data_IF_968664891064
#
_entry.id   IF_968664891064
#
_cell.length_a   1.000
_cell.length_b   1.000
_cell.length_c   1.000
_cell.angle_alpha   90.00
_cell.angle_beta   90.00
_cell.angle_gamma   90.00
#
_symmetry.space_group_name_H-M   'P 1'
#
loop_
_entity.id
_entity.type
_entity.pdbx_description
1 polymer ?
#
# COMPACT_ATOMS: atom_id res chain seq x y z
N UNK A 1 -12.89 -13.24 -6.89
CA UNK A 1 -13.79 -12.57 -6.61
C UNK A 1 -15.51 -14.21 -6.31
N UNK A 2 -15.69 -14.31 -7.53
CA UNK A 2 -16.41 -15.16 -7.72
C UNK A 2 -16.63 -16.10 -6.96
N UNK A 3 -15.37 -17.14 -6.97
CA UNK A 3 -15.09 -18.28 -5.96
C UNK A 3 -15.11 -17.45 -4.53
N UNK A 4 -14.65 -16.39 -4.05
CA UNK A 4 -14.97 -16.11 -2.45
C UNK A 4 -16.63 -15.89 -2.39
N UNK A 5 -17.07 -15.36 -3.38
CA UNK A 5 -18.81 -15.13 -3.26
C UNK A 5 -18.93 -16.57 -2.88
N UNK A 6 -19.34 -17.63 -3.84
CA UNK A 6 -19.50 -18.73 -4.00
C UNK A 6 -19.54 -19.61 -2.43
N UNK A 7 -17.66 -19.40 -2.23
CA UNK A 7 -17.54 -20.01 -0.51
C UNK A 7 -18.30 -19.47 0.49
N UNK A 8 -18.83 -18.34 0.35
CA UNK A 8 -19.27 -17.43 1.55
C UNK A 8 -20.57 -17.63 1.55
N UNK A 9 -21.14 -17.94 0.21
CA UNK A 9 -23.12 -17.97 0.02
C UNK A 9 -23.58 -16.74 0.35
N UNK A 10 -22.04 -16.13 -0.67
CA UNK A 10 -22.65 -14.47 -0.39
C UNK A 10 -23.32 -14.15 -1.92
N UNK A 11 -24.22 -13.04 -2.26
CA UNK A 11 -24.49 -12.54 -3.60
C UNK A 11 -22.87 -11.75 -4.57
N UNK A 12 -22.55 -11.85 -5.34
CA UNK A 12 -21.49 -11.06 -5.79
C UNK A 12 -21.87 -9.64 -6.34
N UNK A 13 -21.76 -8.56 -5.76
CA UNK A 13 -21.27 -7.14 -5.99
C UNK A 13 -19.67 -6.84 -6.64
N UNK A 14 -19.80 -7.03 -8.35
CA UNK A 14 -18.75 -6.54 -8.52
C UNK A 14 -18.62 -5.31 -9.08
N UNK A 15 -18.30 -4.37 -9.20
CA UNK A 15 -18.12 -2.69 -9.91
C UNK A 15 -17.14 -2.09 -10.05
N UNK A 16 -16.72 -1.56 -10.87
CA UNK A 16 -15.60 -0.82 -10.92
C UNK A 16 -16.19 0.83 -10.77
N UNK A 17 -16.73 1.18 -10.57
CA UNK A 17 -17.45 2.35 -10.81
C UNK A 17 -16.52 3.30 -10.05
N UNK A 18 -16.15 4.41 -9.89
CA UNK A 18 -15.55 5.32 -8.95
C UNK A 18 -16.17 6.69 -8.90
N UNK A 19 -16.23 7.41 -8.13
CA UNK A 19 -16.66 8.48 -8.07
C UNK A 19 -16.11 9.87 -8.96
N UNK A 20 -14.49 9.59 -8.89
CA UNK A 20 -13.39 10.60 -9.54
C UNK A 20 -12.93 9.53 -10.79
N UNK A 21 -13.05 9.74 -11.72
CA UNK A 21 -12.10 8.81 -12.82
C UNK A 21 -10.64 9.04 -12.79
N UNK A 22 -10.54 7.74 -13.14
CA UNK A 22 -8.38 7.67 -13.03
C UNK A 22 -7.64 7.42 -14.56
N UNK A 23 -6.69 7.97 -14.32
CA UNK A 23 -5.89 8.21 -15.45
C UNK A 23 -4.05 7.05 -14.90
N UNK A 24 -4.15 5.67 -15.36
CA UNK A 24 -3.19 4.90 -15.32
C UNK A 24 -2.34 5.74 -16.33
N UNK A 25 -1.23 5.72 -15.68
CA UNK A 25 0.35 6.01 -16.53
C UNK A 25 1.45 5.69 -16.09
N UNK A 26 2.83 5.53 -17.26
CA UNK A 26 3.99 5.46 -16.45
C UNK A 26 4.23 6.55 -17.41
N UNK A 27 5.24 6.73 -16.23
CA UNK A 27 6.17 8.16 -16.39
C UNK A 27 8.03 7.98 -16.93
N UNK A 28 8.15 8.58 -18.17
CA UNK A 28 9.61 8.37 -18.29
C UNK A 28 10.15 9.95 -19.00
N UNK A 29 11.40 10.35 -18.32
CA UNK A 29 11.90 11.30 -18.92
C UNK A 29 10.85 12.64 -19.47
N UNK A 30 10.81 13.27 -18.72
CA UNK A 30 9.53 14.49 -18.60
C UNK A 30 8.06 14.02 -19.23
N UNK A 31 7.67 13.27 -19.57
CA UNK A 31 6.68 12.64 -20.18
C UNK A 31 5.75 11.68 -19.40
N UNK A 32 4.51 11.77 -19.11
CA UNK A 32 3.54 10.72 -18.81
C UNK A 32 3.00 10.27 -19.97
N UNK A 33 2.70 9.11 -20.17
CA UNK A 33 2.22 8.45 -21.40
C UNK A 33 1.51 7.54 -20.46
N UNK A 34 -0.38 7.70 -20.60
CA UNK A 34 -1.34 7.02 -20.00
C UNK A 34 -2.20 6.16 -20.70
N UNK A 35 -2.87 5.31 -19.87
CA UNK A 35 -3.93 3.78 -20.54
C UNK A 35 -4.84 4.35 -21.73
N UNK A 36 -5.25 5.42 -21.79
CA UNK A 36 -5.92 6.14 -22.66
C UNK A 36 -5.36 6.69 -24.26
N UNK A 37 -4.03 6.58 -24.28
CA UNK A 37 -3.09 6.47 -25.31
C UNK A 37 -2.46 8.15 -25.03
N UNK A 38 -3.23 9.05 -24.35
CA UNK A 38 -2.87 10.58 -24.10
C UNK A 38 -1.07 10.54 -23.58
N UNK A 39 -1.02 11.71 -23.62
CA UNK A 39 0.33 11.84 -23.30
C UNK A 39 0.51 13.20 -22.57
N UNK A 40 0.99 13.46 -21.50
CA UNK A 40 1.09 14.70 -20.85
C UNK A 40 2.53 14.94 -20.54
N UNK A 41 2.92 16.36 -21.09
CA UNK A 41 4.36 16.53 -20.85
C UNK A 41 4.46 17.15 -19.04
N UNK A 42 5.80 17.48 -18.11
CA UNK A 42 5.62 17.84 -17.08
C UNK A 42 6.66 18.82 -17.11
N UNK A 43 6.22 19.90 -17.16
CA UNK A 43 6.92 20.88 -17.49
C UNK A 43 7.61 21.78 -16.32
N UNK A 44 8.30 21.15 -15.75
CA UNK A 44 8.84 21.48 -14.08
C UNK A 44 10.81 21.52 -14.60
N UNK A 45 10.97 22.16 -13.90
CA UNK A 45 12.72 22.56 -14.11
C UNK A 45 13.53 22.15 -13.06
N UNK A 46 13.04 20.70 -12.87
CA UNK A 46 13.44 19.66 -11.49
C UNK A 46 14.21 18.03 -12.47
N UNK A 47 15.55 18.47 -12.34
CA UNK A 47 16.49 17.18 -12.87
C UNK A 47 15.57 15.97 -12.33
N UNK A 48 15.56 15.64 -10.78
CA UNK A 48 14.66 14.47 -10.44
C UNK A 48 13.58 14.28 -10.36
N UNK A 49 13.34 13.14 -11.17
CA UNK A 49 11.68 12.73 -11.91
C UNK A 49 10.82 12.63 -10.69
N UNK A 50 10.78 12.45 -9.48
CA UNK A 50 9.83 12.05 -8.82
C UNK A 50 9.84 13.76 -8.06
N UNK A 51 10.69 14.16 -7.76
CA UNK A 51 10.47 16.04 -7.22
C UNK A 51 9.85 16.52 -8.56
N UNK A 52 10.22 15.85 -9.72
CA UNK A 52 9.12 16.92 -11.03
C UNK A 52 8.12 16.91 -10.85
N UNK A 53 7.60 15.77 -10.71
CA UNK A 53 6.30 14.76 -10.89
C UNK A 53 5.36 15.32 -9.48
N UNK A 54 6.15 15.25 -8.61
CA UNK A 54 5.07 15.49 -7.62
C UNK A 54 5.07 17.01 -7.68
N UNK A 55 6.11 17.88 -7.75
CA UNK A 55 5.83 19.84 -7.99
C UNK A 55 4.80 19.93 -8.96
N UNK A 56 5.02 19.35 -10.26
CA UNK A 56 4.24 19.58 -11.07
C UNK A 56 2.06 19.52 -10.48
N UNK A 57 2.21 18.27 -9.95
CA UNK A 57 1.03 18.64 -9.16
C UNK A 57 0.70 18.99 -8.13
N UNK A 58 1.61 19.58 -7.34
CA UNK A 58 1.56 20.71 -6.68
C UNK A 58 1.42 22.07 -6.68
N UNK A 59 1.99 22.54 -7.78
CA UNK A 59 1.43 23.63 -8.76
C UNK A 59 0.13 23.83 -9.27
N UNK A 60 -0.55 22.52 -9.71
CA UNK A 60 -1.75 22.80 -9.64
C UNK A 60 -2.50 23.09 -8.78
N UNK A 61 -2.16 22.81 -7.83
CA UNK A 61 -3.10 23.06 -6.64
C UNK A 61 -3.39 21.66 -5.87
N UNK A 62 -2.67 20.59 -6.37
CA UNK A 62 -2.91 19.05 -5.96
C UNK A 62 -2.44 18.73 -4.83
N UNK A 63 -2.80 17.44 -4.39
CA UNK A 63 -1.90 17.24 -3.52
C UNK A 63 -1.16 15.53 -4.18
N UNK A 64 0.31 15.27 -3.61
CA UNK A 64 0.43 14.33 -4.22
C UNK A 64 1.30 12.97 -2.87
N UNK A 65 0.56 11.65 -3.49
CA UNK A 65 0.98 10.43 -2.65
C UNK A 65 2.11 9.34 -3.20
N UNK A 66 2.67 9.55 -2.58
CA UNK A 66 4.53 9.02 -3.14
C UNK A 66 4.95 7.62 -2.42
N UNK A 67 4.24 6.07 -3.21
CA UNK A 67 4.63 4.90 -2.82
C UNK A 67 6.17 5.06 -3.09
N UNK A 68 6.98 3.90 -2.14
CA UNK A 68 8.37 3.73 -1.51
C UNK A 68 8.47 2.04 -1.15
N UNK A 69 9.28 1.51 -1.41
CA UNK A 69 8.99 0.14 -1.12
C UNK A 69 10.06 0.04 0.77
N UNK A 70 10.66 0.80 1.23
CA UNK A 70 11.48 0.66 2.94
C UNK A 70 11.08 2.12 3.25
N UNK A 71 11.14 1.75 4.91
CA UNK A 71 10.99 3.21 5.45
C UNK A 71 12.04 4.34 5.28
N UNK A 72 13.19 3.19 5.31
CA UNK A 72 14.10 4.46 4.83
C UNK A 72 13.64 5.38 3.77
N UNK A 73 13.57 4.40 2.60
CA UNK A 73 13.12 4.83 1.12
C UNK A 73 12.28 6.48 1.61
N UNK A 74 11.31 5.66 2.03
CA UNK A 74 10.39 6.93 2.71
C UNK A 74 10.82 8.20 3.06
N UNK A 75 11.88 8.13 4.17
CA UNK A 75 12.68 9.23 4.90
C UNK A 75 13.36 9.98 3.77
N UNK A 76 14.00 9.35 3.18
CA UNK A 76 14.89 9.76 1.83
C UNK A 76 14.30 10.58 0.63
N UNK A 77 12.77 9.94 0.04
CA UNK A 77 12.36 10.58 -0.29
C UNK A 77 11.50 11.87 0.31
N UNK A 78 10.92 11.83 1.09
CA UNK A 78 10.29 13.04 1.71
C UNK A 78 11.27 14.07 2.42
N UNK A 79 12.50 13.49 2.48
CA UNK A 79 13.52 14.81 2.57
C UNK A 79 13.79 15.44 1.03
N UNK A 80 13.92 14.67 0.35
CA UNK A 80 14.35 15.29 -0.93
C UNK A 80 13.14 16.26 -1.36
N UNK A 81 12.03 15.51 -0.99
CA UNK A 81 10.63 16.47 -1.43
C UNK A 81 10.61 17.84 -1.05
N UNK A 82 10.53 17.74 0.25
CA UNK A 82 10.17 19.01 1.33
C UNK A 82 11.24 20.21 0.71
N UNK A 83 12.48 20.02 0.18
CA UNK A 83 13.55 21.12 -0.43
C UNK A 83 12.82 21.99 -1.83
N UNK A 84 11.64 21.02 -2.49
CA UNK A 84 11.20 21.60 -3.45
C UNK A 84 9.83 22.02 -2.82
N UNK A 85 8.99 21.35 -2.42
CA UNK A 85 7.84 21.50 -1.69
C UNK A 85 7.99 23.09 -0.84
N UNK A 86 9.17 23.04 -0.02
CA UNK A 86 9.15 24.61 0.82
C UNK A 86 8.60 25.64 -0.23
N UNK A 87 9.25 25.33 -1.74
CA UNK A 87 9.14 26.80 -2.48
C UNK A 87 7.70 27.16 -2.90
N UNK A 88 7.08 26.04 -2.65
CA UNK A 88 5.44 26.41 -3.31
C UNK A 88 4.41 26.85 -2.06
N UNK A 89 4.98 26.86 -0.83
CA UNK A 89 4.45 27.12 0.35
C UNK A 89 3.96 29.00 0.45
N UNK A 90 2.84 29.20 0.57
CA UNK A 90 2.38 30.42 1.23
C UNK A 90 3.14 31.07 2.74
N UNK A 91 3.53 32.10 3.24
CA UNK A 91 3.56 32.31 4.45
C UNK A 91 3.07 31.79 5.78
N UNK A 92 1.67 31.53 5.51
CA UNK A 92 0.70 30.94 6.38
C UNK A 92 0.52 29.71 6.52
N UNK A 93 0.74 28.78 5.33
CA UNK A 93 0.83 27.68 5.24
C UNK A 93 2.29 27.23 5.90
N UNK A 94 3.32 27.75 6.10
CA UNK A 94 4.38 27.15 6.81
C UNK A 94 4.35 27.48 8.59
N UNK A 95 4.13 28.61 8.41
CA UNK A 95 3.58 28.60 10.00
C UNK A 95 2.24 27.92 10.54
N UNK A 96 1.70 27.33 9.76
CA UNK A 96 0.36 26.69 10.08
C UNK A 96 1.26 25.50 10.08
N UNK A 97 2.18 24.46 9.22
CA UNK A 97 2.96 23.76 9.18
C UNK A 97 4.08 23.47 10.53
N UNK A 98 4.55 24.30 10.70
CA UNK A 98 5.56 24.49 11.62
C UNK A 98 4.76 24.24 13.42
N UNK A 99 3.56 24.61 13.31
CA UNK A 99 2.82 23.99 14.80
C UNK A 99 2.46 22.74 14.36
N UNK A 100 2.58 22.17 13.32
CA UNK A 100 2.33 20.52 13.28
C UNK A 100 3.39 19.97 13.43
N UNK A 101 4.39 20.47 12.74
CA UNK A 101 5.72 20.15 13.31
C UNK A 101 6.43 19.85 14.58
N UNK A 102 5.48 20.78 15.85
CA UNK A 102 5.62 21.19 17.44
C UNK A 102 4.99 19.75 17.53
N UNK A 103 3.75 19.38 17.52
CA UNK A 103 2.87 18.80 17.51
C UNK A 103 3.74 16.92 17.69
N UNK A 104 4.34 17.39 16.21
CA UNK A 104 4.81 15.72 16.20
C UNK A 104 6.06 15.55 17.16
N UNK A 105 6.93 16.67 17.20
CA UNK A 105 7.80 16.85 18.12
C UNK A 105 7.80 16.34 19.45
N UNK A 106 6.28 17.10 19.94
CA UNK A 106 5.87 16.75 21.38
C UNK A 106 5.26 15.49 21.67
N UNK A 107 4.90 14.94 20.16
CA UNK A 107 4.13 13.72 20.55
C UNK A 107 4.43 12.15 21.63
N UNK A 108 6.28 12.82 21.95
CA UNK A 108 7.31 11.58 22.63
C UNK A 108 7.42 12.16 23.67
N UNK A 109 7.53 11.89 24.56
CA UNK A 109 8.18 12.26 25.71
C UNK A 109 9.81 12.92 25.00
N UNK A 110 10.59 12.16 24.60
CA UNK A 110 11.40 12.49 23.94
C UNK A 110 12.00 12.52 22.59
N UNK A 111 12.14 13.74 21.68
CA UNK A 111 12.17 13.54 20.41
C UNK A 111 13.28 12.84 19.93
N UNK A 112 13.00 11.49 19.23
CA UNK A 112 13.84 10.39 18.57
C UNK A 112 14.75 11.53 17.51
N UNK A 113 15.95 10.87 16.63
CA UNK A 113 16.21 11.29 15.44
C UNK A 113 14.88 11.24 14.38
N UNK A 114 14.19 10.14 14.17
CA UNK A 114 12.71 10.02 13.04
C UNK A 114 12.35 11.23 13.53
N UNK A 115 11.71 11.66 14.23
CA UNK A 115 10.72 12.44 14.93
C UNK A 115 11.16 13.58 14.40
N UNK A 116 12.55 14.27 14.81
CA UNK A 116 13.31 15.51 14.45
C UNK A 116 13.01 16.01 13.05
N UNK A 117 13.53 14.93 12.34
CA UNK A 117 13.45 14.23 10.60
C UNK A 117 12.00 14.52 9.70
N UNK A 118 10.98 14.27 10.87
CA UNK A 118 9.87 14.07 10.14
C UNK A 118 9.21 15.67 10.30
N UNK A 119 9.49 15.89 11.46
CA UNK A 119 8.97 17.62 11.84
C UNK A 119 9.89 18.49 10.47
N UNK A 120 11.03 18.41 10.55
CA UNK A 120 11.71 19.07 9.32
C UNK A 120 11.38 18.78 8.29
N UNK A 121 10.76 17.28 7.56
CA UNK A 121 9.78 17.56 6.13
C UNK A 121 8.64 18.58 6.33
N UNK A 122 7.79 17.94 7.11
CA UNK A 122 6.71 18.62 7.66
C UNK A 122 6.63 19.99 7.69
N UNK A 123 7.39 20.52 8.23
CA UNK A 123 7.79 22.31 8.05
C UNK A 123 7.90 22.70 6.87
N UNK A 124 8.39 21.96 5.97
CA UNK A 124 8.76 22.05 4.46
C UNK A 124 7.65 21.65 3.51
N UNK A 125 6.49 20.87 3.99
CA UNK A 125 5.08 20.77 3.21
C UNK A 125 5.58 19.31 2.95
N UNK A 126 5.96 18.67 3.52
CA UNK A 126 6.10 16.94 2.81
C UNK A 126 6.26 16.64 4.38
N UNK A 127 6.05 15.03 4.26
CA UNK A 127 5.76 13.99 5.17
C UNK A 127 6.85 12.84 4.70
N UNK A 128 6.72 12.14 5.78
CA UNK A 128 7.00 10.54 5.63
C UNK A 128 6.02 9.31 6.35
N UNK A 129 5.34 8.64 6.08
CA UNK A 129 4.49 7.80 6.58
C UNK A 129 4.30 6.20 6.56
N UNK A 130 4.85 5.37 7.85
CA UNK A 130 5.12 4.15 7.44
C UNK A 130 4.97 3.67 9.30
N UNK A 131 4.94 2.49 9.27
CA UNK A 131 4.51 2.12 10.54
C UNK A 131 5.59 1.85 12.01
N UNK A 132 6.60 2.35 11.68
CA UNK A 132 7.92 2.57 12.65
C UNK A 132 7.42 4.22 13.05
N UNK A 133 6.27 5.04 12.89
CA UNK A 133 5.85 6.29 13.40
C UNK A 133 4.91 5.82 14.35
N UNK A 134 5.21 6.86 15.69
CA UNK A 134 4.28 6.98 16.85
C UNK A 134 2.65 7.24 16.61
N UNK A 135 1.63 6.82 16.79
CA UNK A 135 0.57 6.62 16.75
C UNK A 135 -0.08 7.93 16.33
N UNK A 136 0.48 9.39 17.34
CA UNK A 136 -0.20 10.61 17.57
C UNK A 136 0.75 11.28 16.02
N UNK A 137 1.94 10.78 15.78
CA UNK A 137 2.49 11.47 14.72
C UNK A 137 1.90 10.96 13.20
N UNK A 138 1.63 9.95 13.00
CA UNK A 138 0.73 9.21 12.22
C UNK A 138 -0.41 10.27 11.56
N UNK A 139 -1.31 10.20 12.98
CA UNK A 139 -2.20 11.26 12.88
C UNK A 139 -2.32 12.43 12.63
N UNK A 140 -1.38 13.39 13.08
CA UNK A 140 -0.82 14.33 12.55
C UNK A 140 -0.13 14.94 11.52
N UNK A 141 0.60 13.69 10.63
CA UNK A 141 0.27 13.86 9.22
C UNK A 141 -0.79 13.90 8.18
N UNK A 142 -1.38 12.55 8.87
CA UNK A 142 -3.10 12.14 7.78
C UNK A 142 -4.20 13.38 7.93
N UNK A 143 -3.83 14.46 9.41
CA UNK A 143 -4.53 15.62 9.67
C UNK A 143 -4.43 16.66 8.80
N UNK A 144 -3.14 16.67 8.70
CA UNK A 144 -2.63 18.18 7.95
C UNK A 144 -2.30 17.93 6.57
N UNK A 145 -2.58 16.76 6.15
CA UNK A 145 -3.02 15.59 4.59
C UNK A 145 -4.44 16.34 4.74
N UNK A 146 -4.69 16.00 4.95
CA UNK A 146 -6.49 15.80 4.88
C UNK A 146 -6.92 17.66 4.64
N UNK A 147 -6.23 18.29 5.52
CA UNK A 147 -6.20 19.81 5.60
C UNK A 147 -5.43 20.55 4.41
N UNK A 148 -4.89 19.63 3.20
CA UNK A 148 -4.15 20.61 2.62
C UNK A 148 -3.17 21.24 2.99
N UNK A 149 -2.62 21.23 3.98
CA UNK A 149 -1.19 22.21 4.55
C UNK A 149 -0.21 20.93 4.24
N UNK A 150 -0.13 19.35 4.50
CA UNK A 150 1.17 18.70 4.06
C UNK A 150 0.65 18.66 2.16
N UNK A 151 1.64 18.89 1.25
CA UNK A 151 1.64 18.72 -0.05
C UNK A 151 1.69 17.25 -0.87
N UNK A 152 3.01 16.64 0.15
CA UNK A 152 3.66 15.40 -0.61
C UNK A 152 3.86 14.57 1.00
N UNK A 153 3.31 13.20 0.32
CA UNK A 153 3.14 12.16 1.78
C UNK A 153 3.94 10.93 0.99
N UNK A 154 5.18 10.76 1.22
CA UNK A 154 6.09 9.44 1.30
C UNK A 154 5.68 8.45 1.86
N UNK A 155 4.86 7.01 1.52
CA UNK A 155 4.57 6.06 2.34
C UNK A 155 5.09 4.97 1.79
N UNK A 156 5.41 3.50 3.24
CA UNK A 156 5.01 2.15 2.51
C UNK A 156 4.10 1.48 2.12
N UNK A 157 4.19 0.76 0.98
CA UNK A 157 2.76 0.30 0.32
C UNK A 157 1.55 -0.22 1.81
N UNK A 158 2.36 -1.09 2.72
CA UNK A 158 1.85 -1.73 4.01
C UNK A 158 1.07 -0.83 4.71
N UNK A 159 0.93 0.78 4.78
CA UNK A 159 0.07 1.47 5.22
C UNK A 159 -1.07 1.95 3.77
N UNK A 160 -0.89 1.77 3.11
CA UNK A 160 -1.58 2.48 1.76
C UNK A 160 -3.07 1.63 2.14
N UNK A 161 -3.31 0.39 2.86
CA UNK A 161 -4.33 -0.52 3.10
C UNK A 161 -5.35 -0.08 4.27
N UNK A 162 -4.75 0.63 5.40
CA UNK A 162 -4.97 1.62 6.53
C UNK A 162 -5.78 2.54 6.14
N UNK A 163 -4.87 3.07 5.22
CA UNK A 163 -5.39 4.72 5.40
C UNK A 163 -6.69 5.44 4.30
N UNK A 164 -7.25 5.96 4.61
CA UNK A 164 -8.31 7.00 3.60
C UNK A 164 -7.31 8.24 3.82
N UNK A 165 -6.50 8.69 2.60
CA UNK A 165 -5.45 9.95 2.03
C UNK A 165 -5.67 9.83 0.49
N UNK A 166 -7.14 10.63 0.28
CA UNK A 166 -6.77 10.21 -1.20
C UNK A 166 -5.88 11.64 -1.71
N UNK A 167 -5.24 11.99 -2.71
CA UNK A 167 -4.55 12.27 -3.41
C UNK A 167 -5.23 12.64 -5.10
N UNK A 168 -4.64 14.17 -5.13
CA UNK A 168 -4.45 14.49 -6.78
C UNK A 168 -3.82 13.10 -7.36
N UNK A 169 -2.56 13.10 -7.65
CA UNK A 169 -1.57 12.34 -8.31
C UNK A 169 -1.42 10.95 -6.95
N UNK A 170 -1.51 9.98 -7.14
CA UNK A 170 -0.20 8.99 -6.78
C UNK A 170 1.08 8.82 -7.48
N UNK A 171 1.84 8.63 -7.27
CA UNK A 171 3.31 8.29 -7.54
C UNK A 171 3.84 6.96 -7.22
N UNK A 172 3.70 5.91 -7.79
CA UNK A 172 4.54 4.62 -7.52
C UNK A 172 5.82 4.75 -8.19
N UNK A 173 6.95 4.90 -7.23
CA UNK A 173 8.23 4.83 -7.65
C UNK A 173 8.99 3.82 -7.62
N UNK A 174 8.54 3.03 -6.65
CA UNK A 174 9.45 1.61 -6.67
C UNK A 174 8.12 0.57 -6.72
N UNK A 175 8.31 0.03 -7.73
CA UNK A 175 7.19 -1.25 -8.56
C UNK A 175 7.98 -2.77 -8.28
N UNK A 176 9.00 -2.76 -7.77
CA UNK A 176 9.83 -3.77 -7.01
C UNK A 176 10.55 -3.68 -5.55
N UNK A 177 10.05 -5.03 -5.21
CA UNK A 177 10.47 -4.95 -3.47
C UNK A 177 11.53 -6.21 -3.10
N UNK A 178 12.08 -6.19 -2.46
CA UNK A 178 12.91 -7.44 -1.80
C UNK A 178 11.93 -8.33 -0.87
N UNK A 179 12.04 -9.42 -1.82
CA UNK A 179 11.15 -10.76 -0.56
C UNK A 179 11.95 -11.43 -0.84
N UNK A 180 12.69 -12.18 0.60
CA UNK A 180 13.17 -12.94 0.98
C UNK A 180 12.79 -14.22 0.76
N UNK A 181 13.12 -15.79 0.54
CA UNK A 181 14.76 -15.46 0.04
C UNK A 181 14.72 -14.89 -1.85
N UNK A 182 13.96 -14.67 -2.18
CA UNK A 182 13.57 -14.51 -3.67
C UNK A 182 14.55 -13.67 -4.56
N UNK A 183 14.92 -12.09 -3.53
CA UNK A 183 15.43 -11.49 -4.52
C UNK A 183 14.56 -10.42 -4.14
N UNK A 184 15.28 -9.07 -5.17
CA UNK A 184 14.29 -7.76 -5.85
C UNK A 184 13.19 -8.86 -6.89
N UNK A 185 12.02 -9.04 -6.03
CA UNK A 185 10.45 -9.44 -7.02
C UNK A 185 9.85 -7.73 -7.20
N UNK A 186 8.84 -8.16 -8.60
CA UNK A 186 7.77 -7.34 -8.83
C UNK A 186 7.07 -6.84 -7.55
N UNK A 187 5.85 -6.04 -7.09
CA UNK A 187 4.90 -6.08 -6.41
C UNK A 187 3.85 -6.77 -7.12
N UNK A 188 2.60 -7.27 -6.16
CA UNK A 188 1.64 -8.36 -6.74
C UNK A 188 0.72 -6.60 -7.78
N UNK A 189 -0.14 -7.16 -8.84
CA UNK A 189 -0.66 -6.83 -9.30
C UNK A 189 -1.93 -5.74 -8.25
N UNK A 190 -2.46 -6.46 -7.69
CA UNK A 190 -3.26 -6.14 -6.84
C UNK A 190 -3.18 -5.02 -5.74
N UNK A 191 -1.86 -5.06 -5.33
CA UNK A 191 -1.13 -3.97 -4.28
C UNK A 191 -0.92 -2.62 -5.45
N UNK A 192 -0.12 -2.85 -6.39
CA UNK A 192 -0.05 -1.30 -7.53
C UNK A 192 -1.45 -0.81 -7.56
N UNK A 193 -2.87 -1.85 -8.26
CA UNK A 193 -3.87 -1.08 -7.85
C UNK A 193 -4.50 -0.77 -6.93
N UNK A 194 -4.21 -1.01 -5.95
CA UNK A 194 -4.71 -0.08 -4.83
C UNK A 194 -4.05 0.81 -4.32
N UNK A 195 -3.05 0.96 -4.24
CA UNK A 195 -2.04 2.01 -4.83
C UNK A 195 -2.73 3.13 -5.72
N UNK A 196 -3.37 2.59 -7.06
CA UNK A 196 -3.83 3.38 -7.83
C UNK A 196 -4.99 4.24 -7.08
N UNK A 197 -5.85 3.59 -6.87
CA UNK A 197 -6.77 3.60 -6.35
C UNK A 197 -7.33 5.14 -5.19
N UNK A 198 -6.05 5.10 -4.85
CA UNK A 198 -6.01 6.44 -3.54
C UNK A 198 -5.88 8.05 -4.28
N UNK A 199 -5.46 7.63 -5.95
CA UNK A 199 -5.44 9.16 -6.87
C UNK A 199 -7.17 9.72 -7.17
N UNK A 200 -7.37 10.97 -7.01
CA UNK A 200 -8.61 11.42 -7.51
C UNK A 200 -9.04 11.65 -6.00
N UNK A 201 -9.41 12.98 -5.03
CA UNK A 201 -10.19 13.39 -4.01
C UNK A 201 -11.48 13.70 -4.81
N UNK A 202 -12.79 13.10 -4.04
CA UNK A 202 -13.83 12.97 -4.53
C UNK A 202 -14.43 14.73 -4.26
N UNK A 203 -14.93 15.21 -4.85
CA UNK A 203 -15.20 16.89 -4.64
C UNK A 203 -14.51 17.89 -5.04
N UNK A 204 -13.40 17.47 -4.76
CA UNK A 204 -11.68 18.31 -5.44
C UNK A 204 -11.32 18.18 -6.74
N UNK A 205 -10.87 17.13 -7.19
CA UNK A 205 -10.80 16.48 -8.01
C UNK A 205 -11.40 16.57 -9.63
N UNK A 206 -11.50 16.51 -10.53
CA UNK A 206 -11.62 16.27 -11.78
C UNK A 206 -11.78 14.89 -11.76
N UNK A 207 -10.31 14.50 -11.87
CA UNK A 207 -9.98 13.24 -12.25
C UNK A 207 -8.97 12.94 -11.40
N UNK A 208 -8.18 11.48 -11.16
CA UNK A 208 -7.00 11.15 -10.53
C UNK A 208 -6.10 10.71 -11.17
N UNK A 209 -4.54 11.06 -10.95
CA UNK A 209 -3.75 10.29 -11.99
C UNK A 209 -2.93 9.53 -10.74
N UNK A 210 -2.50 7.96 -11.57
CA UNK A 210 -1.80 7.17 -10.91
C UNK A 210 -0.41 6.82 -11.92
N UNK A 211 0.38 7.16 -11.57
CA UNK A 211 1.99 7.44 -12.40
C UNK A 211 3.08 6.11 -11.60
N UNK A 212 3.31 5.20 -12.58
CA UNK A 212 4.46 4.47 -12.33
C UNK A 212 5.89 5.52 -13.08
N UNK A 213 7.03 5.19 -12.23
CA UNK A 213 7.85 5.94 -12.84
C UNK A 213 8.99 5.15 -13.31
N UNK A 214 8.92 4.76 -14.62
CA UNK A 214 10.04 3.96 -15.30
C UNK A 214 11.34 4.28 -15.19
N UNK A 215 12.27 3.35 -14.88
CA UNK A 215 13.80 3.34 -14.70
C UNK A 215 14.72 4.02 -16.47
N UNK A 216 14.32 2.64 -17.61
CA UNK A 216 14.33 2.51 -18.05
C UNK A 216 13.84 2.99 -19.40
N UNK A 217 13.71 3.63 -20.68
CA UNK A 217 12.72 3.43 -21.43
C UNK A 217 11.94 2.43 -22.53
N UNK A 218 13.12 1.24 -22.29
CA UNK A 218 12.43 -0.24 -22.38
C UNK A 218 11.65 -0.57 -21.56
N UNK A 219 11.28 -0.40 -19.96
CA UNK A 219 10.41 -0.49 -19.47
C UNK A 219 9.21 0.27 -19.57
N UNK A 220 8.77 0.98 -20.36
CA UNK A 220 7.79 1.89 -20.30
C UNK A 220 6.41 1.22 -20.78
N UNK A 221 6.78 0.16 -21.77
CA UNK A 221 5.61 -0.78 -22.51
C UNK A 221 5.28 -1.71 -21.28
N UNK A 222 6.82 -2.23 -20.95
CA UNK A 222 6.64 -3.82 -19.91
C UNK A 222 5.83 -3.11 -18.80
N UNK A 223 6.00 -1.68 -18.03
CA UNK A 223 5.00 -1.51 -16.97
C UNK A 223 3.49 -1.52 -17.20
N UNK A 224 3.26 -1.31 -18.28
CA UNK A 224 1.88 -0.48 -19.60
C UNK A 224 1.28 -2.65 -18.73
N UNK A 225 1.67 -3.08 -19.33
CA UNK A 225 1.17 -5.11 -19.86
C UNK A 225 1.55 -5.48 -18.04
N UNK A 226 2.60 -5.17 -16.95
CA UNK A 226 2.82 -5.76 -16.08
C UNK A 226 2.33 -5.18 -15.18
N UNK A 227 1.52 -4.32 -15.21
CA UNK A 227 0.56 -3.27 -13.81
C UNK A 227 -0.70 -2.63 -14.52
N UNK A 228 -0.22 -1.89 -15.76
CA UNK A 228 -1.49 -0.99 -15.85
C UNK A 228 -2.59 -1.52 -16.34
N UNK A 229 -2.41 -2.86 -17.41
CA UNK A 229 -3.00 -3.85 -18.30
C UNK A 229 -3.27 -4.94 -17.64
N UNK A 230 -2.87 -5.55 -16.37
CA UNK A 230 -3.07 -6.60 -15.91
C UNK A 230 -4.42 -6.40 -15.36
N UNK A 231 -4.76 -7.83 -14.93
CA UNK A 231 -5.98 -8.25 -14.02
C UNK A 231 -4.80 -8.50 -12.72
N UNK A 232 -5.60 -8.35 -11.71
CA UNK A 232 -4.81 -8.75 -10.21
C UNK A 232 -5.19 -10.29 -10.20
N UNK A 233 -4.16 -11.05 -9.18
CA UNK A 233 -3.91 -11.97 -9.38
C UNK A 233 -4.74 -12.22 -8.51
N UNK A 234 -5.63 -14.28 -8.24
CA UNK A 234 -5.84 -15.06 -8.28
C UNK A 234 -5.70 -14.79 -6.55
N UNK A 235 -7.31 -14.85 -5.65
CA UNK A 235 -6.91 -14.88 -4.02
C UNK A 235 -6.61 -16.24 -3.86
N UNK A 236 -5.63 -16.70 -3.27
CA UNK A 236 -5.16 -17.73 -2.74
C UNK A 236 -5.46 -18.13 -1.66
N UNK A 237 -5.79 -19.42 -1.00
CA UNK A 237 -5.54 -19.90 0.65
C UNK A 237 -4.27 -20.05 1.11
N UNK A 238 -4.11 -19.31 2.18
CA UNK A 238 -2.49 -19.12 2.91
C UNK A 238 -2.92 -20.50 4.12
N UNK A 239 -3.90 -21.18 4.33
CA UNK A 239 -4.47 -21.74 5.15
C UNK A 239 -3.49 -23.09 5.13
N UNK A 240 -3.04 -23.74 3.76
CA UNK A 240 -2.30 -24.91 3.46
C UNK A 240 -0.61 -24.98 3.71
N UNK A 241 -0.12 -23.38 4.43
CA UNK A 241 0.71 -23.44 5.15
C UNK A 241 1.12 -24.15 6.22
N UNK A 242 1.64 -25.56 6.36
CA UNK A 242 1.43 -26.24 7.82
C UNK A 242 1.88 -25.84 9.21
N UNK A 243 2.28 -24.57 9.73
CA UNK A 243 3.03 -23.71 10.84
C UNK A 243 1.70 -22.97 10.96
N UNK A 244 0.88 -22.11 10.11
CA UNK A 244 -0.61 -21.98 10.40
C UNK A 244 -2.03 -23.04 10.62
N UNK A 245 -1.60 -23.94 9.89
CA UNK A 245 -2.64 -25.06 10.67
C UNK A 245 -2.17 -25.91 11.53
N UNK A 246 -0.98 -25.94 12.51
CA UNK A 246 -0.70 -26.52 13.27
C UNK A 246 -1.41 -25.66 14.28
N UNK A 247 -1.74 -24.59 14.68
CA UNK A 247 -2.03 -23.60 14.89
C UNK A 247 -3.62 -23.50 15.38
N UNK A 248 -3.84 -23.52 14.18
CA UNK A 248 -5.26 -23.77 14.21
C UNK A 248 -5.96 -25.05 14.68
N UNK A 249 -5.36 -26.06 14.31
CA UNK A 249 -5.58 -27.80 14.22
C UNK A 249 -5.78 -27.89 15.97
N UNK A 250 -4.67 -27.45 16.88
CA UNK A 250 -4.38 -27.30 17.84
C UNK A 250 -5.82 -26.23 18.58
N UNK A 251 -5.74 -25.37 18.45
CA UNK A 251 -6.64 -24.56 18.81
C UNK A 251 -8.37 -25.07 19.11
N UNK A 252 -8.50 -25.21 17.55
CA UNK A 252 -10.13 -26.48 17.74
C UNK A 252 -9.90 -27.32 18.88
N UNK A 253 -8.60 -28.45 18.96
CA UNK A 253 -8.96 -29.30 19.25
C UNK A 253 -9.06 -28.95 20.99
N UNK A 254 -7.92 -27.84 21.32
CA UNK A 254 -8.12 -27.65 22.88
C UNK A 254 -9.34 -26.53 23.43
N UNK A 255 -9.94 -26.16 22.54
CA UNK A 255 -11.28 -25.21 22.52
C UNK A 255 -12.65 -25.93 22.69
N UNK A 256 -12.62 -27.76 22.14
CA UNK A 256 -13.53 -28.33 22.26
C UNK A 256 -14.49 -28.46 20.98
N UNK A 257 -14.21 -27.76 19.87
CA UNK A 257 -14.67 -27.59 18.64
C UNK A 257 -14.94 -28.52 17.76
N UNK A 258 -14.06 -29.35 17.72
CA UNK A 258 -13.48 -30.96 16.94
C UNK A 258 -13.28 -32.20 18.70
N UNK A 259 -13.54 -33.23 18.27
CA UNK A 259 -13.31 -34.23 19.84
C UNK A 259 -12.81 -35.17 19.10
N UNK A 260 -12.47 -35.60 17.56
CA UNK A 260 -12.71 -36.67 16.67
C UNK A 260 -11.84 -36.23 15.22
N UNK A 261 -11.54 -37.04 14.81
CA UNK A 261 -10.35 -36.64 13.33
C UNK A 261 -11.45 -35.95 12.19
N UNK A 262 -12.80 -37.11 12.52
CA UNK A 262 -13.83 -37.04 11.45
C UNK A 262 -14.50 -35.57 11.43
N UNK A 263 -14.70 -34.47 12.81
CA UNK A 263 -15.06 -33.80 13.07
C UNK A 263 -13.86 -32.70 12.83
N UNK A 264 -12.61 -32.69 12.53
CA UNK A 264 -11.71 -31.82 12.53
C UNK A 264 -11.59 -31.83 10.89
N UNK A 265 -11.64 -32.76 9.99
CA UNK A 265 -11.81 -32.77 8.60
C UNK A 265 -13.11 -31.60 8.09
N UNK A 266 -14.48 -32.20 8.73
CA UNK A 266 -15.31 -31.71 8.57
C UNK A 266 -15.14 -30.40 8.73
N UNK A 267 -15.13 -29.97 9.82
CA UNK A 267 -14.31 -28.07 9.88
C UNK A 267 -13.19 -28.20 8.77
N UNK A 268 -12.03 -28.56 8.60
CA UNK A 268 -11.54 -27.99 7.70
C UNK A 268 -12.16 -28.15 6.17
N UNK A 269 -13.11 -29.05 5.93
CA UNK A 269 -14.00 -29.12 4.73
C UNK A 269 -15.10 -27.82 4.16
N UNK A 270 -15.00 -26.91 5.19
CA UNK A 270 -15.73 -25.59 5.26
C UNK A 270 -14.75 -24.49 5.04
N UNK A 271 -13.59 -24.53 5.31
CA UNK A 271 -12.47 -23.55 5.16
C UNK A 271 -11.89 -23.80 3.68
N UNK A 272 -11.68 -21.75 2.93
CA UNK A 272 -11.53 -21.51 1.75
C UNK A 272 -10.17 -22.34 0.88
N UNK A 273 -9.78 -23.36 2.02
CA UNK A 273 -8.55 -23.88 2.04
C UNK A 273 -9.01 -25.08 0.72
N UNK A 274 -10.09 -25.95 1.48
CA UNK A 274 -10.59 -27.05 1.05
C UNK A 274 -11.83 -26.86 0.05
N UNK A 275 -12.43 -25.25 -0.31
CA UNK A 275 -12.92 -25.24 -1.53
C UNK A 275 -11.93 -24.97 -2.55
N UNK A 276 -11.27 -24.66 -2.65
CA UNK A 276 -9.78 -24.52 -3.73
C UNK A 276 -9.31 -25.94 -4.10
N UNK A 277 -8.66 -26.60 -2.98
CA UNK A 277 -7.88 -27.50 -3.18
C UNK A 277 -8.58 -29.03 -2.93
N UNK A 278 -9.43 -28.98 -2.69
CA UNK A 278 -10.54 -29.99 -2.36
C UNK A 278 -10.22 -30.88 -1.06
N UNK A 279 -11.07 -31.61 -0.76
CA UNK A 279 -10.96 -32.00 0.70
C UNK A 279 -9.63 -33.41 0.87
N UNK A 280 -9.36 -34.02 -0.13
CA UNK A 280 -8.37 -35.11 -0.24
C UNK A 280 -6.34 -34.33 -0.08
N UNK A 281 -6.73 -33.10 -0.13
CA UNK A 281 -5.46 -32.33 -0.16
C UNK A 281 -5.43 -31.69 1.70
N UNK A 282 -7.00 -31.53 2.01
CA UNK A 282 -6.09 -31.28 3.66
C UNK A 282 -6.35 -32.13 4.25
N UNK A 283 -6.74 -33.20 4.25
CA UNK A 283 -6.85 -34.55 4.67
C UNK A 283 -5.33 -34.97 4.91
N UNK A 284 -4.33 -35.22 4.36
CA UNK A 284 -3.33 -35.35 4.02
C UNK A 284 -2.36 -34.33 4.94
N UNK A 285 -2.68 -32.81 4.90
CA UNK A 285 -1.92 -31.90 5.75
C UNK A 285 -2.11 -32.03 6.93
N UNK A 286 -3.47 -32.29 7.90
CA UNK A 286 -4.35 -32.75 9.09
C UNK A 286 -3.65 -33.79 9.49
N UNK A 287 -3.36 -34.98 8.42
CA UNK A 287 -2.53 -36.35 8.94
C UNK A 287 -1.33 -35.95 9.67
N UNK A 288 -0.75 -35.13 8.60
CA UNK A 288 0.62 -34.41 9.38
C UNK A 288 1.13 -33.62 10.09
N UNK A 289 -0.06 -33.00 10.34
CA UNK A 289 -0.38 -31.45 11.68
C UNK A 289 -0.83 -32.71 12.69
N UNK A 290 -1.34 -33.58 13.08
CA UNK A 290 -1.88 -34.49 14.15
C UNK A 290 -0.85 -35.49 14.46
N UNK A 291 0.05 -35.97 13.38
CA UNK A 291 1.47 -36.92 13.76
C UNK A 291 2.20 -35.43 14.39
N UNK A 292 2.43 -34.80 14.00
CA UNK A 292 3.28 -33.49 14.13
C UNK A 292 2.97 -33.15 16.00
N UNK A 293 1.36 -32.89 16.49
CA UNK A 293 1.07 -32.45 17.71
C UNK A 293 1.04 -33.73 19.09
N UNK A 294 0.81 -35.24 18.04
CA UNK A 294 0.77 -36.21 19.04
C UNK A 294 2.28 -36.21 19.75
N UNK A 295 3.49 -36.24 18.29
CA UNK A 295 4.67 -36.05 19.07
C UNK A 295 5.28 -35.46 19.65
N UNK A 296 4.75 -34.28 19.35
CA UNK A 296 5.12 -32.73 20.50
C UNK A 296 4.49 -32.94 21.79
N UNK A 297 3.86 -34.37 22.38
CA UNK A 297 2.92 -34.08 22.91
C UNK A 297 1.57 -33.48 23.37
N UNK A 298 1.26 -32.85 22.80
CA UNK A 298 0.44 -31.32 22.67
C UNK A 298 -1.27 -31.52 22.53
N UNK A 299 -1.35 -33.14 22.15
CA UNK A 299 -2.34 -34.22 22.06
C UNK A 299 -2.17 -35.12 22.56
N UNK A 300 -3.68 -36.00 22.54
CA UNK A 300 -3.60 -37.78 22.77
C UNK A 300 -4.57 -37.83 21.79
#
# INVERSE_FOLDING_TARGET
>A
AEEIAEWLGAELVKSEWRPVPLKKGVYYREKIKFDDGSKRVVKVEIKDELAALAIDTVREGGQTLVFVSTRRSTQAAATLLAKHTKRTLSPTEGEQLTAVAKTIENALGESTRTCRQLADCVRQGAAFHHAGLHHAQRRAVEDAFRRNLIKVVCATPTLAAGINLPSRRTIIRDYRRYVEPYGLQLIPVLEFHQMCGRAGRPQYDKYGEAVVIAKGRDEVEALFEEFIRAEPERITSKLAAEPALRTHVLASIAAGYVNDADGLLEFMEQTFFAYQYGTGEVARIIERVLDFLEREEMIR
#
